data_IF_162572545896
#
_entry.id   IF_162572545896
#
_cell.length_a   1.000
_cell.length_b   1.000
_cell.length_c   1.000
_cell.angle_alpha   90.00
_cell.angle_beta   90.00
_cell.angle_gamma   90.00
#
_symmetry.space_group_name_H-M   'P 1'
#
loop_
_entity.id
_entity.type
_entity.pdbx_description
1 polymer ?
#
# COMPACT_ATOMS: atom_id res chain seq x y z
N UNK A 1 26.04 -12.23 21.02
CA UNK A 1 25.59 -11.41 19.74
C UNK A 1 24.03 -11.29 19.42
N UNK A 2 23.82 -10.26 19.35
CA UNK A 2 22.51 -10.11 19.35
C UNK A 2 21.77 -10.38 18.03
N UNK A 3 21.04 -10.53 17.40
CA UNK A 3 20.43 -10.93 16.13
C UNK A 3 20.63 -9.46 15.32
N UNK A 4 20.46 -8.96 14.42
CA UNK A 4 19.78 -7.60 13.80
C UNK A 4 18.79 -8.01 14.00
N UNK A 5 18.03 -6.75 13.74
CA UNK A 5 16.53 -6.73 13.41
C UNK A 5 16.53 -7.48 12.00
N UNK A 6 15.65 -8.18 11.58
CA UNK A 6 15.12 -9.28 10.14
C UNK A 6 14.67 -7.89 9.84
N UNK A 7 14.90 -7.02 8.45
CA UNK A 7 14.03 -6.65 7.65
C UNK A 7 12.19 -6.78 7.41
N UNK A 8 11.44 -6.33 8.47
CA UNK A 8 9.84 -6.95 7.94
C UNK A 8 9.41 -6.06 7.30
N UNK A 9 9.54 -4.85 6.48
CA UNK A 9 9.00 -4.66 5.63
C UNK A 9 8.30 -4.78 4.55
N UNK A 10 8.33 -5.82 4.29
CA UNK A 10 8.55 -7.00 3.24
C UNK A 10 6.85 -7.71 3.61
N UNK A 11 6.82 -8.32 4.13
CA UNK A 11 4.98 -8.53 4.50
C UNK A 11 4.43 -7.78 5.65
N UNK A 12 2.97 -6.77 4.78
CA UNK A 12 2.18 -6.53 5.55
C UNK A 12 1.33 -7.80 6.29
N UNK A 13 1.68 -7.99 7.33
CA UNK A 13 1.00 -9.26 8.24
C UNK A 13 -0.45 -8.30 8.97
N UNK A 14 -1.32 -9.18 8.77
CA UNK A 14 -2.63 -9.00 9.32
C UNK A 14 -2.13 -8.75 11.20
N UNK A 15 -2.52 -7.65 12.10
CA UNK A 15 -2.62 -7.10 13.09
C UNK A 15 -1.33 -6.94 13.59
N UNK A 16 -0.53 -7.38 12.48
CA UNK A 16 1.23 -6.79 12.87
C UNK A 16 1.17 -5.22 13.28
N UNK A 17 1.73 -4.44 13.75
CA UNK A 17 1.98 -3.04 13.99
C UNK A 17 2.65 -2.57 12.43
N UNK A 18 2.10 -1.22 11.92
CA UNK A 18 2.47 -0.71 11.23
C UNK A 18 2.86 1.15 11.59
N UNK A 19 4.53 0.86 10.79
CA UNK A 19 4.81 2.70 11.13
C UNK A 19 5.56 2.89 9.74
N UNK A 20 4.84 3.88 8.98
CA UNK A 20 5.51 4.32 7.68
C UNK A 20 7.17 4.23 7.45
N UNK A 21 7.62 3.33 7.09
CA UNK A 21 9.08 3.58 6.52
C UNK A 21 9.59 5.05 5.99
N UNK A 22 10.42 5.16 6.26
CA UNK A 22 11.56 6.60 6.10
C UNK A 22 10.87 6.56 4.71
N UNK A 23 11.59 7.61 3.67
CA UNK A 23 11.33 8.57 2.62
C UNK A 23 11.94 6.91 1.46
N UNK A 24 10.77 6.96 0.35
CA UNK A 24 11.20 5.86 -0.39
C UNK A 24 11.66 6.49 -2.15
N UNK A 25 11.85 6.04 -2.97
CA UNK A 25 12.14 6.32 -4.29
C UNK A 25 11.40 7.14 -5.07
N UNK A 26 10.19 6.96 -4.51
CA UNK A 26 8.79 7.51 -4.91
C UNK A 26 8.31 8.64 -4.08
N UNK A 27 7.75 9.40 -4.47
CA UNK A 27 6.66 10.14 -3.46
C UNK A 27 4.92 9.59 -4.16
N UNK A 28 4.39 9.05 -2.63
CA UNK A 28 2.78 8.38 -3.26
C UNK A 28 2.38 8.72 -2.54
N UNK A 29 1.08 9.56 -3.14
CA UNK A 29 -0.17 10.36 -2.96
C UNK A 29 -1.52 9.45 -2.96
N UNK A 30 -2.39 9.85 -2.48
CA UNK A 30 -3.47 8.85 -2.07
C UNK A 30 -4.54 9.88 -2.36
N UNK A 31 -5.94 9.61 -3.67
CA UNK A 31 -6.97 10.16 -3.63
C UNK A 31 -8.52 8.93 -3.12
N UNK A 32 -8.43 9.12 -2.41
CA UNK A 32 -9.48 8.43 -1.55
C UNK A 32 -10.72 8.71 -1.22
N UNK A 33 -12.15 8.15 -1.03
CA UNK A 33 -12.81 8.78 -0.20
C UNK A 33 -12.54 8.87 1.45
N UNK A 34 -12.78 9.83 2.20
CA UNK A 34 -12.84 9.88 3.79
C UNK A 34 -13.76 9.19 4.58
N UNK A 35 -14.32 8.64 3.63
CA UNK A 35 -15.84 7.68 4.26
C UNK A 35 -15.93 6.69 3.37
N UNK A 36 -16.30 5.33 4.02
CA UNK A 36 -17.22 4.16 3.57
C UNK A 36 -18.18 3.80 4.32
N UNK A 37 -19.36 3.04 4.18
CA UNK A 37 -20.01 1.89 4.40
C UNK A 37 -19.49 0.45 5.48
N UNK A 38 -19.80 0.48 6.39
CA UNK A 38 -19.57 -1.43 6.47
C UNK A 38 -20.36 -1.95 5.99
N UNK A 39 -21.29 -1.81 4.68
CA UNK A 39 -21.56 -2.08 3.67
C UNK A 39 -21.02 -2.80 2.34
N UNK A 40 -20.13 -1.22 2.62
CA UNK A 40 -19.34 -1.34 1.14
C UNK A 40 -17.86 -2.92 0.94
N UNK A 41 -18.01 -3.09 0.01
CA UNK A 41 -17.15 -4.27 -0.40
C UNK A 41 -16.02 -3.95 -0.33
N UNK A 42 -15.18 -2.98 -0.69
CA UNK A 42 -13.81 -1.95 -0.75
C UNK A 42 -13.97 -0.34 -0.48
N UNK A 43 -12.91 -0.22 -0.32
CA UNK A 43 -12.83 1.49 -0.65
C UNK A 43 -11.75 1.52 -1.76
N UNK A 44 -12.06 2.41 -3.08
CA UNK A 44 -11.38 2.16 -4.27
C UNK A 44 -11.19 3.90 -4.90
N UNK A 45 -9.93 4.04 -4.89
CA UNK A 45 -9.14 5.49 -5.14
C UNK A 45 -8.04 5.24 -6.23
N UNK A 46 -7.42 6.82 -6.23
CA UNK A 46 -5.74 6.85 -7.61
C UNK A 46 -5.37 6.93 -6.33
N UNK A 47 -3.89 6.08 -6.35
CA UNK A 47 -2.59 6.86 -5.56
C UNK A 47 -1.92 7.26 -7.16
N UNK A 48 -0.92 8.50 -6.89
CA UNK A 48 -0.24 8.73 -7.98
C UNK A 48 0.81 8.77 -7.13
N UNK A 49 1.82 8.35 -8.01
CA UNK A 49 3.52 8.36 -7.41
C UNK A 49 4.14 9.71 -8.50
N UNK A 50 4.99 9.89 -7.68
CA UNK A 50 6.17 10.83 -8.35
C UNK A 50 7.69 10.32 -7.96
N UNK A 51 8.00 9.94 -9.41
CA UNK A 51 9.60 9.40 -9.09
C UNK A 51 10.79 10.92 -8.52
N UNK A 52 11.54 10.36 -7.82
CA UNK A 52 12.57 11.35 -6.82
C UNK A 52 13.66 11.37 -8.10
N UNK A 53 14.12 10.20 -8.64
CA UNK A 53 14.74 9.74 -9.43
C UNK A 53 14.65 9.04 -10.59
N UNK A 54 15.52 8.68 -11.41
CA UNK A 54 15.40 8.12 -12.50
C UNK A 54 15.39 6.40 -11.98
N UNK A 55 13.77 5.73 -12.99
CA UNK A 55 13.36 4.54 -12.65
C UNK A 55 12.95 3.69 -13.52
N UNK A 56 13.68 2.43 -13.89
CA UNK A 56 12.82 2.05 -14.32
C UNK A 56 13.07 0.25 -14.13
N UNK A 57 11.95 -0.75 -14.19
CA UNK A 57 11.35 -1.58 -13.72
C UNK A 57 9.63 -1.96 -14.06
N UNK A 58 9.68 -2.92 -13.67
CA UNK A 58 8.34 -3.71 -13.27
C UNK A 58 7.37 -3.67 -12.47
N UNK A 59 6.52 -2.86 -12.55
CA UNK A 59 5.23 -2.91 -11.02
C UNK A 59 4.22 -3.45 -11.18
N UNK A 60 3.50 -3.64 -10.05
CA UNK A 60 1.91 -4.46 -10.36
C UNK A 60 0.95 -3.48 -10.70
N UNK A 61 0.18 -3.31 -11.81
CA UNK A 61 -0.87 -2.69 -11.94
C UNK A 61 -1.22 -2.39 -11.50
N UNK A 62 -2.16 -2.22 -10.45
CA UNK A 62 -2.23 -1.21 -8.86
C UNK A 62 -1.52 -1.12 -7.80
N UNK A 63 -1.70 -0.04 -7.00
CA UNK A 63 -0.77 -0.12 -5.86
C UNK A 63 -1.22 -0.51 -4.59
N UNK A 64 -0.87 -1.57 -3.78
CA UNK A 64 -1.22 -2.33 -2.37
C UNK A 64 -1.86 -1.31 -1.24
N UNK A 65 -3.40 -1.30 -1.43
CA UNK A 65 -3.69 -0.61 -0.46
C UNK A 65 -4.31 -1.59 0.60
N UNK A 66 -4.02 -0.75 1.75
CA UNK A 66 -4.24 -1.18 2.88
C UNK A 66 -4.93 -0.59 4.08
N UNK A 67 -5.68 -1.35 5.41
CA UNK A 67 -6.14 -0.35 6.28
C UNK A 67 -5.43 -0.53 7.96
N UNK A 68 -4.90 0.33 8.15
CA UNK A 68 -4.51 0.19 9.35
C UNK A 68 -5.34 0.69 10.24
N UNK A 69 -5.63 0.25 11.62
CA UNK A 69 -6.48 0.57 12.67
C UNK A 69 -5.75 0.43 14.20
N UNK A 70 -5.16 1.63 15.03
CA UNK A 70 -4.95 1.91 16.35
C UNK A 70 -3.12 1.59 15.78
N UNK A 71 -2.42 1.70 14.70
CA UNK A 71 -1.61 1.52 14.32
C UNK A 71 -1.30 0.16 14.10
N UNK A 72 -2.28 -1.11 14.33
CA UNK A 72 -1.85 -2.15 13.52
C UNK A 72 -2.61 -2.65 12.31
N UNK A 73 -2.54 -3.02 11.50
CA UNK A 73 -2.74 -3.87 9.81
C UNK A 73 -4.21 -4.59 10.14
N UNK A 74 -5.68 -3.44 10.06
CA UNK A 74 -6.65 -4.30 10.04
C UNK A 74 -7.27 -4.73 8.76
N UNK A 75 -6.97 -4.66 7.58
CA UNK A 75 -6.87 -5.51 6.17
C UNK A 75 -6.10 -5.48 5.29
N UNK A 76 -5.74 -6.22 4.31
CA UNK A 76 -4.57 -6.58 3.18
C UNK A 76 -4.57 -6.28 2.78
N UNK A 77 -4.05 -5.77 1.13
CA UNK A 77 -4.43 -5.25 0.03
C UNK A 77 -4.48 -6.59 -0.48
N UNK A 78 -5.93 -6.42 -1.69
CA UNK A 78 -6.10 -7.29 -1.87
C UNK A 78 -5.28 -8.39 -3.36
N UNK A 79 -4.78 -9.15 -3.23
CA UNK A 79 -3.68 -9.92 -4.56
C UNK A 79 -3.88 -9.70 -5.70
N UNK A 80 -2.97 -9.07 -6.30
CA UNK A 80 -2.83 -8.64 -7.77
C UNK A 80 -2.45 -9.68 -9.32
N UNK A 81 -3.14 -9.58 -10.36
CA UNK A 81 -2.39 -10.03 -10.67
C UNK A 81 -0.93 -10.50 -11.33
N UNK A 82 -0.18 -11.37 -11.85
CA UNK A 82 0.89 -11.16 -11.99
C UNK A 82 1.79 -10.71 -12.96
N UNK A 83 0.73 -9.87 -14.20
CA UNK A 83 1.00 -9.57 -14.93
C UNK A 83 1.52 -7.41 -14.90
N UNK A 84 2.76 -8.10 -14.37
CA UNK A 84 3.35 -6.21 -14.47
C UNK A 84 3.41 -5.40 -15.37
N UNK A 85 3.41 -3.66 -15.39
CA UNK A 85 3.36 -3.21 -16.05
C UNK A 85 5.14 -2.51 -16.29
N UNK A 86 5.43 -2.38 -17.42
CA UNK A 86 6.55 -1.60 -17.66
C UNK A 86 6.79 -0.46 -16.88
N UNK A 87 7.25 0.23 -16.21
CA UNK A 87 8.24 1.62 -16.06
C UNK A 87 9.41 1.64 -16.39
N UNK A 88 8.96 3.31 -17.13
CA UNK A 88 10.51 4.07 -17.46
C UNK A 88 10.13 5.25 -17.37
N UNK A 89 10.79 5.82 -15.90
CA UNK A 89 10.41 6.76 -15.18
C UNK A 89 11.61 7.74 -14.83
N UNK A 90 11.87 9.35 -15.89
CA UNK A 90 12.51 9.96 -15.30
C UNK A 90 12.31 10.45 -14.08
N UNK A 91 13.42 11.52 -13.34
CA UNK A 91 13.41 12.59 -12.08
C UNK A 91 11.76 13.26 -12.46
N UNK A 92 11.28 13.49 -11.48
CA UNK A 92 9.80 14.29 -11.76
C UNK A 92 8.56 13.40 -12.34
N UNK A 93 8.93 12.58 -12.95
CA UNK A 93 7.94 11.88 -13.44
C UNK A 93 6.62 11.13 -12.73
N UNK A 94 5.23 11.34 -13.03
CA UNK A 94 4.06 11.50 -12.91
C UNK A 94 3.16 10.24 -12.75
N UNK A 95 3.19 9.12 -12.20
CA UNK A 95 2.30 7.74 -12.58
C UNK A 95 0.93 7.95 -12.18
N UNK A 96 -0.06 7.10 -12.26
CA UNK A 96 -1.21 7.00 -11.78
C UNK A 96 -1.63 5.79 -11.59
N UNK A 97 -2.01 4.63 -10.34
CA UNK A 97 -1.95 3.48 -10.24
C UNK A 97 -3.38 3.70 -9.59
N UNK A 98 -4.43 2.52 -9.89
CA UNK A 98 -5.58 2.03 -9.51
C UNK A 98 -5.14 1.55 -8.09
N UNK A 99 -5.70 1.84 -6.52
CA UNK A 99 -5.73 1.25 -5.51
C UNK A 99 -7.12 0.79 -5.00
N UNK A 100 -7.48 -0.18 -4.70
CA UNK A 100 -8.23 -1.09 -3.68
C UNK A 100 -8.13 -2.05 -1.93
N UNK A 101 -8.36 -1.59 -1.52
CA UNK A 101 -8.55 -2.28 -0.36
C UNK A 101 -10.19 -2.93 0.05
N UNK A 102 -9.70 -4.13 0.56
CA UNK A 102 -11.44 -4.65 1.03
C UNK A 102 -11.57 -4.44 2.29
N UNK A 103 -13.06 -3.87 2.82
CA UNK A 103 -13.94 -3.78 3.81
C UNK A 103 -13.62 -4.87 4.29
N UNK A 104 -12.89 -5.96 4.69
CA UNK A 104 -12.79 -7.20 5.49
C UNK A 104 -11.35 -7.05 6.23
N UNK A 105 -12.01 -7.46 7.62
CA UNK A 105 -10.95 -8.07 7.97
C UNK A 105 -9.80 -8.92 7.97
N UNK A 106 -8.58 -8.79 8.25
CA UNK A 106 -7.90 -9.56 7.39
C UNK A 106 -7.69 -11.16 9.00
N UNK A 107 -8.22 -10.91 9.89
CA UNK A 107 -8.34 -11.88 10.82
C UNK A 107 -8.79 -12.71 10.15
N UNK A 108 -8.09 -14.55 11.31
CA UNK A 108 -8.65 -15.78 10.64
C UNK A 108 -10.12 -15.39 10.50
N UNK A 109 -10.85 -15.23 11.64
CA UNK A 109 -12.37 -15.40 11.73
C UNK A 109 -12.58 -15.06 10.48
N UNK A 110 -12.13 -13.94 9.57
CA UNK A 110 -12.76 -12.85 8.50
C UNK A 110 -14.11 -12.11 8.90
N UNK A 111 -14.38 -11.33 8.09
CA UNK A 111 -15.67 -10.54 8.43
C UNK A 111 -15.78 -9.02 7.79
N UNK A 112 -16.51 -8.48 7.56
CA UNK A 112 -16.72 -7.08 7.93
C UNK A 112 -15.48 -6.46 8.52
N UNK A 113 -14.72 -5.26 8.29
CA UNK A 113 -14.07 -4.74 9.11
C UNK A 113 -15.25 -3.70 9.97
N UNK A 114 -14.94 -3.76 11.07
CA UNK A 114 -16.23 -2.99 12.44
C UNK A 114 -15.61 -1.49 11.96
N UNK A 115 -17.11 -0.83 12.12
CA UNK A 115 -16.96 0.66 12.25
C UNK A 115 -15.89 1.40 12.83
N UNK A 116 -15.69 2.51 12.78
CA UNK A 116 -14.88 3.49 13.33
C UNK A 116 -14.12 4.30 12.19
N UNK A 117 -12.66 4.71 12.54
CA UNK A 117 -11.24 5.81 12.26
C UNK A 117 -10.45 4.68 11.96
N UNK A 118 -9.65 4.78 10.67
CA UNK A 118 -9.27 4.02 10.00
C UNK A 118 -7.74 4.88 9.41
N UNK A 119 -6.65 3.92 8.93
CA UNK A 119 -5.45 5.03 8.37
C UNK A 119 -5.53 4.23 6.81
N UNK A 120 -5.67 4.77 5.60
CA UNK A 120 -5.29 3.96 4.63
C UNK A 120 -4.18 4.30 4.13
N UNK A 121 -3.13 3.35 3.97
CA UNK A 121 -1.85 3.17 3.11
C UNK A 121 -1.89 2.41 1.86
N UNK A 122 -0.77 2.98 1.12
CA UNK A 122 -0.66 2.25 -0.16
C UNK A 122 1.01 2.06 0.06
N UNK A 123 1.08 1.03 -0.80
CA UNK A 123 2.53 0.69 -1.08
C UNK A 123 2.65 0.49 -2.26
N UNK A 124 3.67 0.55 -3.11
CA UNK A 124 4.50 0.79 -4.83
C UNK A 124 5.38 0.05 -4.09
N UNK A 125 5.37 -1.73 -5.36
CA UNK A 125 6.64 -2.41 -5.60
C UNK A 125 7.28 -2.80 -6.78
N UNK A 126 8.28 -2.16 -6.70
CA UNK A 126 8.90 -1.88 -8.32
C UNK A 126 10.10 -2.91 -8.42
N UNK A 127 10.29 -3.93 -9.13
CA UNK A 127 11.37 -4.51 -9.41
C UNK A 127 12.03 -4.03 -10.48
N UNK A 128 13.28 -3.38 -10.00
CA UNK A 128 14.33 -2.74 -11.33
C UNK A 128 14.86 -4.02 -12.27
N UNK A 129 14.84 -3.21 -13.59
CA UNK A 129 15.88 -3.92 -14.72
C UNK A 129 16.63 -4.02 -14.13
N UNK A 130 17.21 -5.62 -14.33
CA UNK A 130 18.56 -6.08 -13.69
C UNK A 130 18.96 -6.17 -12.77
N UNK A 131 17.99 -5.81 -11.69
CA UNK A 131 18.26 -6.22 -10.50
C UNK A 131 17.27 -7.17 -9.07
N UNK A 132 17.86 -7.71 -8.38
CA UNK A 132 16.63 -8.45 -7.45
C UNK A 132 16.17 -7.79 -6.44
N UNK A 133 16.78 -6.27 -6.24
CA UNK A 133 16.37 -5.61 -5.01
C UNK A 133 14.89 -4.82 -5.26
N UNK A 134 13.68 -5.04 -4.80
CA UNK A 134 12.58 -4.39 -4.63
C UNK A 134 13.30 -3.17 -4.28
N UNK A 135 12.82 -2.21 -4.88
CA UNK A 135 12.23 -0.85 -4.39
C UNK A 135 10.97 -0.48 -3.83
N UNK A 136 10.48 -0.35 -2.48
CA UNK A 136 9.34 -0.28 -1.97
C UNK A 136 9.30 1.20 -1.32
N UNK A 137 8.13 1.68 -2.20
CA UNK A 137 7.78 2.92 -1.09
C UNK A 137 6.13 3.11 -0.74
N UNK A 138 6.04 3.75 0.39
CA UNK A 138 4.87 4.02 1.07
C UNK A 138 4.40 5.36 0.66
N UNK A 139 2.80 5.39 1.07
CA UNK A 139 1.99 6.57 1.25
C UNK A 139 1.00 7.03 2.27
N UNK A 140 0.28 7.70 2.03
CA UNK A 140 -0.33 7.70 3.68
C UNK A 140 0.72 8.12 5.26
N UNK A 141 -0.54 8.03 5.96
CA UNK A 141 -1.96 7.74 6.14
C UNK A 141 -2.58 9.05 5.60
N UNK A 142 -4.00 8.47 4.93
CA UNK A 142 -5.28 9.18 4.43
C UNK A 142 -6.84 8.54 5.50
N UNK A 143 -6.70 9.06 6.03
CA UNK A 143 -8.35 9.42 6.90
C UNK A 143 -9.60 8.24 6.53
N UNK A 144 -9.60 7.44 7.08
CA UNK A 144 -11.14 6.74 6.45
C UNK A 144 -11.91 6.29 7.86
N UNK A 145 -13.08 7.02 7.67
CA UNK A 145 -13.77 6.44 8.71
C UNK A 145 -15.13 5.11 7.80
N UNK A 146 -15.46 4.05 8.85
CA UNK A 146 -15.96 3.23 8.20
C UNK A 146 -17.04 3.28 9.20
N UNK A 147 -18.67 3.32 8.78
CA UNK A 147 -20.05 3.73 9.29
C UNK A 147 -21.00 2.42 9.23
#
# INVERSE_FOLDING_TARGET
MNPAPTNSTDRLGCGQPFETPGDGVLTVDGRFPSTASGTDRAVTGTVEVTSRRAVRGVVSPGAEVFLVRQGAVAAVPTAQDLIGVQWDLAAGDVERLPGDVPLVSCEPAGGPVPAGDYELYARVVIVPDGGTDRLVSFGGPWPLRVT
#
